data_IF_933652443517
#
_entry.id   IF_933652443517
#
_cell.length_a   1.000
_cell.length_b   1.000
_cell.length_c   1.000
_cell.angle_alpha   90.00
_cell.angle_beta   90.00
_cell.angle_gamma   90.00
#
_symmetry.space_group_name_H-M   'P 1'
#
loop_
_entity.id
_entity.type
_entity.pdbx_description
1 polymer ?
#
# COMPACT_ATOMS: atom_id res chain seq x y z
N UNK A 1 33.91 -12.42 4.94
CA UNK A 1 32.81 -12.36 4.24
C UNK A 1 32.36 -11.34 4.19
N UNK A 2 31.85 -9.95 4.12
CA UNK A 2 30.93 -9.24 3.96
C UNK A 2 29.46 -9.65 3.75
N UNK A 3 28.65 -9.84 4.96
CA UNK A 3 27.39 -10.23 5.05
C UNK A 3 26.78 -9.56 4.13
N UNK A 4 26.28 -10.39 2.57
CA UNK A 4 25.60 -10.06 1.85
C UNK A 4 24.05 -9.56 1.59
N UNK A 5 23.27 -9.98 2.94
CA UNK A 5 22.19 -9.96 3.29
C UNK A 5 22.05 -8.45 3.86
N UNK A 6 23.17 -8.49 4.23
CA UNK A 6 23.72 -6.67 5.15
C UNK A 6 23.41 -5.56 4.20
N UNK A 7 23.40 -5.79 3.29
CA UNK A 7 23.71 -4.64 1.86
C UNK A 7 22.21 -4.91 1.13
N UNK A 8 21.38 -6.06 0.99
CA UNK A 8 20.62 -5.93 0.24
C UNK A 8 19.19 -5.36 1.15
N UNK A 9 18.84 -5.60 1.98
CA UNK A 9 18.02 -5.33 3.23
C UNK A 9 17.49 -3.93 2.90
N UNK A 10 17.92 -2.31 2.62
CA UNK A 10 17.87 -1.60 2.40
C UNK A 10 17.03 -0.77 1.30
N UNK A 11 17.87 -1.88 -0.21
CA UNK A 11 17.30 -1.51 -1.23
C UNK A 11 15.98 -2.38 -1.48
N UNK A 12 15.91 -3.37 -0.87
CA UNK A 12 14.45 -4.25 -0.47
C UNK A 12 13.11 -4.03 -0.18
N UNK A 13 13.78 -3.09 1.06
CA UNK A 13 12.71 -2.25 1.83
C UNK A 13 12.24 -1.24 0.89
N UNK A 14 13.19 -0.44 0.94
CA UNK A 14 12.76 0.91 -0.61
C UNK A 14 12.08 0.61 -1.52
N UNK A 15 12.53 -0.44 -2.66
CA UNK A 15 11.61 -0.79 -3.35
C UNK A 15 10.21 -1.22 -2.90
N UNK A 16 10.14 -2.22 -1.96
CA UNK A 16 9.02 -2.66 -1.63
C UNK A 16 7.76 -1.89 -1.41
N UNK A 17 8.81 -0.68 -0.66
CA UNK A 17 7.89 0.49 -0.12
C UNK A 17 7.14 1.69 -1.46
N UNK A 18 8.51 1.50 -1.73
CA UNK A 18 7.85 2.29 -3.17
C UNK A 18 6.50 1.75 -4.08
N UNK A 19 6.49 0.34 -4.22
CA UNK A 19 5.49 -0.50 -5.00
C UNK A 19 4.56 -0.49 -4.37
N UNK A 20 4.36 -0.42 -3.33
CA UNK A 20 3.20 -0.65 -2.24
C UNK A 20 2.52 0.98 -2.46
N UNK A 21 3.06 2.15 -2.16
CA UNK A 21 2.93 3.37 -2.44
C UNK A 21 1.80 3.75 -3.36
N UNK A 22 2.75 2.70 -4.76
CA UNK A 22 1.67 3.15 -5.65
C UNK A 22 0.73 2.11 -6.21
N UNK A 23 0.63 0.98 -5.54
CA UNK A 23 -0.26 -0.04 -5.71
C UNK A 23 -1.76 0.36 -4.87
N UNK A 24 -1.07 0.57 -3.33
CA UNK A 24 -2.72 0.53 -2.53
C UNK A 24 -3.23 1.81 -2.92
N UNK A 25 -3.31 2.74 -3.55
CA UNK A 25 -4.36 3.62 -4.21
C UNK A 25 -5.16 3.11 -5.38
N UNK A 26 -4.31 2.38 -6.11
CA UNK A 26 -4.95 1.77 -7.19
C UNK A 26 -6.04 1.00 -7.01
N UNK A 27 -5.53 -0.21 -5.98
CA UNK A 27 -6.70 -0.99 -4.79
C UNK A 27 -7.39 -0.17 -4.29
N UNK A 28 -7.38 0.81 -3.47
CA UNK A 28 -8.43 1.94 -2.79
C UNK A 28 -9.47 1.94 -3.52
N UNK A 29 -8.96 2.64 -5.56
CA UNK A 29 -9.81 2.93 -6.28
C UNK A 29 -10.50 2.16 -6.32
N UNK A 30 -10.15 0.69 -6.88
CA UNK A 30 -11.06 -0.57 -7.09
C UNK A 30 -11.93 -0.79 -6.44
N UNK A 31 -11.64 -0.86 -5.12
CA UNK A 31 -12.36 -1.57 -4.13
C UNK A 31 -13.46 0.13 -3.64
N UNK A 32 -13.09 1.17 -4.08
CA UNK A 32 -14.18 2.58 -4.18
C UNK A 32 -15.60 2.47 -5.09
N UNK A 33 -14.57 2.27 -6.32
CA UNK A 33 -15.63 1.58 -7.46
C UNK A 33 -16.62 0.45 -7.47
N UNK A 34 -15.87 -0.26 -6.88
CA UNK A 34 -16.69 -1.64 -6.30
C UNK A 34 -17.01 -2.35 -7.71
N UNK A 35 -16.23 -2.71 -8.92
CA UNK A 35 -17.29 -2.90 -10.20
C UNK A 35 -17.65 -4.26 -10.07
N UNK A 36 -17.80 -4.80 -9.23
CA UNK A 36 -18.58 -6.20 -9.10
C UNK A 36 -19.77 -6.07 -8.31
N UNK A 37 -20.10 -4.64 -7.94
CA UNK A 37 -21.25 -4.48 -7.30
C UNK A 37 -22.11 -3.66 -7.52
N UNK A 38 -23.41 -3.88 -7.47
CA UNK A 38 -24.67 -2.89 -8.06
C UNK A 38 -25.31 -2.41 -7.06
N UNK A 39 -25.62 -1.10 -6.80
CA UNK A 39 -26.23 -0.68 -5.70
C UNK A 39 -28.09 -0.62 -5.87
N UNK A 40 -28.80 -0.73 -5.07
CA UNK A 40 -30.08 -0.90 -5.27
C UNK A 40 -31.10 0.37 -5.67
N UNK A 41 -30.42 1.40 -5.27
CA UNK A 41 -30.84 2.26 -5.05
C UNK A 41 -30.26 3.57 -6.05
N UNK A 42 -28.77 3.30 -6.24
CA UNK A 42 -27.72 4.34 -7.38
C UNK A 42 -27.48 3.80 -8.06
N UNK A 43 -27.83 4.33 -9.45
CA UNK A 43 -27.03 4.37 -11.10
C UNK A 43 -25.55 3.86 -11.33
N UNK A 44 -24.94 4.12 -10.13
CA UNK A 44 -23.25 4.48 -9.39
C UNK A 44 -22.98 3.22 -8.90
N UNK A 45 -22.20 1.99 -9.52
CA UNK A 45 -21.27 1.20 -8.54
C UNK A 45 -20.36 1.53 -7.13
N UNK A 46 -20.37 3.40 -7.14
CA UNK A 46 -19.23 4.01 -6.35
C UNK A 46 -19.45 4.14 -5.12
N UNK A 47 -18.95 3.50 -4.20
CA UNK A 47 -19.29 3.87 -3.11
C UNK A 47 -20.56 3.23 -2.33
N UNK A 48 -20.83 2.04 -2.80
CA UNK A 48 -21.42 1.41 -2.33
C UNK A 48 -21.88 0.88 -0.68
N UNK A 49 -22.70 0.82 0.21
CA UNK A 49 -22.65 0.91 1.36
C UNK A 49 -21.80 -0.75 1.51
N UNK A 50 -20.55 -0.74 2.51
CA UNK A 50 -20.41 -1.86 2.50
C UNK A 50 -20.42 -2.88 4.02
N UNK A 51 -20.69 -4.09 3.74
CA UNK A 51 -20.76 -4.81 4.85
C UNK A 51 -19.39 -4.72 5.93
N UNK A 52 -19.85 -4.88 7.23
CA UNK A 52 -18.66 -4.87 7.82
C UNK A 52 -17.22 -5.64 7.46
N UNK A 53 -17.53 -6.65 6.97
CA UNK A 53 -16.07 -7.75 6.78
C UNK A 53 -15.77 -6.50 5.26
N UNK A 54 -16.48 -6.24 4.44
CA UNK A 54 -15.73 -4.93 3.08
C UNK A 54 -15.07 -4.01 3.89
N UNK A 55 -15.79 -3.67 5.04
CA UNK A 55 -15.32 -2.40 5.09
C UNK A 55 -13.69 -2.13 5.98
N UNK A 56 -13.84 -3.61 6.88
CA UNK A 56 -12.40 -3.54 7.45
C UNK A 56 -11.33 -4.17 6.72
N UNK A 57 -11.90 -4.87 5.51
CA UNK A 57 -10.46 -4.87 4.30
C UNK A 57 -10.23 -3.20 3.72
N UNK A 58 -11.22 -2.53 3.64
CA UNK A 58 -10.86 -1.12 3.00
C UNK A 58 -9.92 -0.27 4.35
N UNK A 59 -10.30 -0.51 5.51
CA UNK A 59 -9.57 -0.18 6.16
C UNK A 59 -8.36 -0.61 6.22
N UNK A 60 -7.76 -1.82 6.14
CA UNK A 60 -7.01 -2.65 6.06
C UNK A 60 -5.82 -2.02 5.10
N UNK A 61 -6.49 -2.10 4.11
CA UNK A 61 -5.67 -1.59 2.69
C UNK A 61 -4.95 -0.14 2.90
N UNK A 62 -6.09 1.06 3.43
CA UNK A 62 -6.05 2.51 3.70
C UNK A 62 -4.93 2.21 4.06
N UNK A 63 -4.30 1.56 5.54
CA UNK A 63 -3.59 1.44 6.33
C UNK A 63 -1.67 1.20 5.62
N UNK A 64 -1.77 0.67 4.49
CA UNK A 64 -1.21 0.39 3.44
C UNK A 64 0.12 1.14 3.24
N UNK A 65 -0.94 2.19 3.38
CA UNK A 65 -0.02 3.89 2.57
C UNK A 65 0.72 4.68 3.06
N UNK A 66 0.19 4.71 4.69
CA UNK A 66 1.38 5.44 5.46
C UNK A 66 2.51 4.30 6.05
N UNK A 67 2.34 2.93 6.00
CA UNK A 67 3.31 1.69 6.06
C UNK A 67 4.29 2.07 5.08
N UNK A 68 3.62 2.14 3.68
CA UNK A 68 4.44 1.95 2.32
C UNK A 68 5.46 3.33 3.02
N UNK A 69 4.86 4.68 2.75
CA UNK A 69 6.20 5.79 2.45
C UNK A 69 6.30 5.44 3.92
N UNK A 70 6.20 5.23 4.79
CA UNK A 70 7.45 4.99 6.15
C UNK A 70 8.55 4.18 5.70
N UNK A 71 8.34 3.00 5.05
CA UNK A 71 8.73 1.75 3.99
C UNK A 71 10.00 2.54 3.31
N UNK A 72 9.56 3.63 2.34
CA UNK A 72 10.51 4.27 1.65
C UNK A 72 11.25 5.25 2.25
N UNK A 73 10.44 6.16 3.66
CA UNK A 73 11.47 7.04 4.12
C UNK A 73 12.45 5.91 4.87
N UNK A 74 12.20 5.03 5.92
CA UNK A 74 13.74 4.48 6.01
C UNK A 74 14.79 3.26 5.50
N UNK A 75 13.96 2.92 4.21
CA UNK A 75 14.92 2.64 3.23
C UNK A 75 15.84 3.75 2.43
N UNK A 76 15.13 4.63 2.09
CA UNK A 76 16.38 5.81 1.45
C UNK A 76 17.06 6.57 2.88
N UNK A 77 16.75 6.50 3.88
CA UNK A 77 17.46 6.74 5.23
C UNK A 77 18.73 6.05 5.24
N UNK A 78 18.26 4.78 5.22
CA UNK A 78 19.30 3.44 5.52
C UNK A 78 20.36 3.75 4.37
N UNK A 79 20.08 3.52 3.16
CA UNK A 79 20.95 3.87 1.82
C UNK A 79 21.57 4.84 2.27
N UNK A 80 21.44 6.32 2.57
CA UNK A 80 22.22 7.09 3.38
C UNK A 80 23.24 7.54 3.99
N UNK A 81 22.75 6.82 5.02
CA UNK A 81 23.67 6.67 6.57
C UNK A 81 24.98 5.80 5.93
N UNK A 82 24.85 4.96 4.69
CA UNK A 82 26.12 3.70 4.51
C UNK A 82 26.79 4.19 3.53
N UNK A 83 26.56 5.37 2.64
CA UNK A 83 27.06 6.06 1.70
C UNK A 83 27.93 7.13 1.95
N UNK A 84 28.06 7.96 3.71
CA UNK A 84 28.52 8.12 4.00
C UNK A 84 29.56 7.24 5.11
#
# INVERSE_FOLDING_TARGET
>A
MPDTRVALWPRLVFWTGLILSILTPVVLVVLFLQPWVSCAEDDSSAGCPVGPVQAAVQLGVAALLPISIAMVAVGALARQRRGR
#
